data_IF_226641817570
#
_entry.id   IF_226641817570
#
_cell.length_a   1.000
_cell.length_b   1.000
_cell.length_c   1.000
_cell.angle_alpha   90.00
_cell.angle_beta   90.00
_cell.angle_gamma   90.00
#
_symmetry.space_group_name_H-M   'P 1'
#
loop_
_entity.id
_entity.type
_entity.pdbx_description
1 polymer ?
#
# COMPACT_ATOMS: atom_id res chain seq x y z
N UNK A 1 13.50 -21.97 -52.79
CA UNK A 1 12.90 -22.15 -51.18
C UNK A 1 14.11 -21.68 -50.07
N UNK A 2 13.96 -20.50 -49.70
CA UNK A 2 14.73 -20.35 -48.57
C UNK A 2 14.25 -20.47 -47.36
N UNK A 3 14.84 -21.35 -46.34
CA UNK A 3 14.60 -21.59 -44.75
C UNK A 3 14.78 -20.45 -44.25
N UNK A 4 13.42 -20.20 -43.49
CA UNK A 4 13.87 -19.02 -42.53
C UNK A 4 15.08 -19.33 -41.03
N UNK A 5 15.52 -18.51 -40.86
CA UNK A 5 16.73 -18.93 -39.87
C UNK A 5 16.14 -19.43 -38.44
N UNK A 6 16.28 -19.67 -37.98
CA UNK A 6 15.50 -20.62 -36.81
C UNK A 6 15.90 -19.45 -35.72
N UNK A 7 15.41 -19.09 -34.99
CA UNK A 7 15.58 -18.06 -33.87
C UNK A 7 15.72 -19.18 -32.50
N UNK A 8 17.61 -19.13 -32.22
CA UNK A 8 17.92 -19.81 -30.74
C UNK A 8 17.78 -18.33 -29.86
N UNK A 9 17.13 -19.12 -29.04
CA UNK A 9 16.38 -18.62 -28.13
C UNK A 9 17.23 -19.40 -26.85
N UNK A 10 18.48 -18.01 -26.43
CA UNK A 10 19.42 -18.03 -25.54
C UNK A 10 18.95 -18.32 -24.65
N UNK A 11 18.56 -19.25 -23.72
CA UNK A 11 18.79 -19.43 -22.13
C UNK A 11 19.58 -18.61 -21.82
N UNK A 12 19.16 -18.14 -20.71
CA UNK A 12 20.78 -17.56 -19.77
C UNK A 12 21.66 -18.31 -19.01
N UNK A 13 22.38 -18.31 -19.65
CA UNK A 13 23.29 -19.80 -18.95
C UNK A 13 23.57 -19.36 -17.06
N UNK A 14 22.85 -20.01 -16.35
CA UNK A 14 22.70 -20.11 -15.02
C UNK A 14 24.57 -19.89 -14.54
N UNK A 15 24.81 -18.76 -13.71
CA UNK A 15 26.23 -18.61 -13.71
C UNK A 15 26.62 -20.09 -12.57
N UNK A 16 27.18 -20.83 -13.31
CA UNK A 16 27.59 -22.05 -13.02
C UNK A 16 28.91 -21.11 -12.04
N UNK A 17 29.23 -22.12 -10.64
CA UNK A 17 30.12 -21.70 -9.51
C UNK A 17 30.24 -20.57 -8.86
N UNK A 18 28.66 -19.82 -8.17
CA UNK A 18 28.87 -18.89 -7.42
C UNK A 18 29.79 -19.25 -6.27
N UNK A 19 30.93 -18.64 -5.53
CA UNK A 19 31.61 -19.06 -4.32
C UNK A 19 30.40 -18.42 -3.37
N UNK A 20 30.28 -19.25 -1.98
CA UNK A 20 29.08 -18.70 -0.67
C UNK A 20 29.55 -17.16 -0.87
N UNK A 21 30.66 -16.68 -0.69
CA UNK A 21 30.42 -15.26 -0.73
C UNK A 21 29.52 -14.24 -1.61
N UNK A 22 29.54 -14.62 -2.83
CA UNK A 22 28.65 -14.44 -3.92
C UNK A 22 27.32 -14.24 -3.48
N UNK A 23 27.09 -15.29 -2.69
CA UNK A 23 25.69 -15.90 -2.16
C UNK A 23 25.31 -15.07 -1.10
N UNK A 24 25.95 -14.86 -0.28
CA UNK A 24 26.24 -13.78 1.20
C UNK A 24 25.93 -12.36 0.68
N UNK A 25 26.53 -12.15 -0.19
CA UNK A 25 26.31 -10.70 -0.95
C UNK A 25 24.98 -10.37 -1.25
N UNK A 26 24.49 -11.14 -2.01
CA UNK A 26 22.98 -10.96 -2.42
C UNK A 26 21.93 -11.02 -1.66
N UNK A 27 22.38 -11.93 -0.45
CA UNK A 27 21.65 -11.54 0.97
C UNK A 27 21.47 -10.30 1.42
N UNK A 28 23.05 -9.85 1.91
CA UNK A 28 22.93 -8.75 2.34
C UNK A 28 22.23 -7.81 2.12
N UNK A 29 21.88 -7.72 0.82
CA UNK A 29 21.25 -6.33 -0.40
C UNK A 29 19.71 -6.60 -0.18
N UNK A 30 19.26 -7.73 0.50
CA UNK A 30 18.23 -7.50 1.34
C UNK A 30 17.39 -7.80 2.50
N UNK A 31 19.12 -7.75 3.68
CA UNK A 31 19.19 -7.60 4.97
C UNK A 31 17.46 -7.27 5.60
N UNK A 32 17.12 -5.64 5.37
CA UNK A 32 16.48 -5.09 5.91
C UNK A 32 14.99 -5.80 6.06
N UNK A 33 14.74 -6.62 4.50
CA UNK A 33 13.63 -7.11 4.35
C UNK A 33 13.23 -8.58 4.99
N UNK A 34 14.53 -9.71 5.18
CA UNK A 34 14.33 -10.76 6.03
C UNK A 34 14.88 -10.24 7.20
N UNK A 35 15.22 -8.91 7.92
CA UNK A 35 15.06 -8.63 9.23
C UNK A 35 13.26 -8.32 9.76
N UNK A 36 12.37 -7.57 8.75
CA UNK A 36 11.24 -7.46 8.52
C UNK A 36 10.24 -8.63 8.86
N UNK A 37 10.99 -9.91 7.90
CA UNK A 37 10.29 -11.64 8.07
C UNK A 37 10.56 -12.39 9.42
N UNK A 38 11.21 -11.92 9.89
CA UNK A 38 12.14 -12.74 10.95
C UNK A 38 11.16 -11.89 12.12
N UNK A 39 11.08 -10.87 12.43
CA UNK A 39 10.31 -9.63 13.28
C UNK A 39 8.91 -9.94 13.45
N UNK A 40 8.39 -10.16 11.79
CA UNK A 40 6.80 -10.01 11.68
C UNK A 40 6.82 -11.90 12.30
N UNK A 41 7.22 -13.00 11.84
CA UNK A 41 7.21 -14.12 12.36
C UNK A 41 7.70 -14.66 13.84
N UNK A 42 8.30 -13.20 14.60
CA UNK A 42 8.34 -13.65 16.01
C UNK A 42 7.27 -12.43 16.57
N UNK A 43 5.96 -11.64 16.34
CA UNK A 43 5.41 -10.78 16.35
C UNK A 43 6.14 -9.92 17.13
N UNK A 44 7.05 -9.43 16.47
CA UNK A 44 8.16 -8.43 17.24
C UNK A 44 8.29 -6.97 16.18
N UNK A 45 7.47 -7.04 15.68
CA UNK A 45 7.41 -5.86 14.50
C UNK A 45 6.99 -4.26 14.97
N UNK A 46 7.90 -3.78 14.71
CA UNK A 46 7.36 -2.26 15.78
C UNK A 46 7.40 -1.25 14.37
N UNK A 47 6.84 -0.30 14.70
CA UNK A 47 6.04 0.94 14.06
C UNK A 47 7.37 1.69 14.08
N UNK A 48 7.83 2.40 12.95
CA UNK A 48 8.69 3.38 12.78
C UNK A 48 7.93 4.77 13.45
N UNK A 49 9.09 5.11 13.38
CA UNK A 49 8.30 6.96 13.65
C UNK A 49 7.91 7.60 12.55
N UNK A 50 6.97 8.65 12.98
CA UNK A 50 5.93 9.25 11.85
C UNK A 50 6.09 10.54 11.74
N UNK A 51 5.67 11.25 10.75
CA UNK A 51 5.12 12.85 11.12
C UNK A 51 4.37 12.62 11.46
N UNK A 52 4.38 13.89 12.51
CA UNK A 52 3.19 14.89 13.23
C UNK A 52 2.10 15.10 12.31
N UNK A 53 1.12 15.35 12.80
CA UNK A 53 -0.01 15.93 11.69
C UNK A 53 -0.24 15.73 10.57
N UNK A 54 -1.24 15.91 10.24
CA UNK A 54 -1.45 15.89 8.54
C UNK A 54 -2.80 16.88 8.22
N UNK A 55 -2.53 17.18 6.87
CA UNK A 55 -3.71 18.24 6.31
C UNK A 55 -4.89 17.13 5.75
N UNK A 56 -5.69 17.37 6.34
CA UNK A 56 -7.10 16.21 6.27
C UNK A 56 -7.88 16.28 4.98
N UNK A 57 -8.15 15.31 4.57
CA UNK A 57 -9.00 14.84 3.30
C UNK A 57 -10.34 15.28 3.55
N UNK A 58 -10.92 16.12 2.74
CA UNK A 58 -12.75 15.88 2.80
C UNK A 58 -13.65 14.88 2.22
N UNK A 59 -14.32 14.70 2.71
CA UNK A 59 -15.15 13.74 1.49
C UNK A 59 -15.56 14.15 0.18
N UNK A 60 -15.83 15.47 0.28
CA UNK A 60 -16.01 16.29 -1.13
C UNK A 60 -14.98 15.99 -2.26
N UNK A 61 -13.24 16.15 -1.85
CA UNK A 61 -12.12 15.86 -2.52
C UNK A 61 -12.32 14.37 -3.15
N UNK A 62 -11.88 13.39 -1.84
CA UNK A 62 -12.46 12.51 -2.46
C UNK A 62 -13.30 11.71 -3.62
N UNK A 63 -14.48 12.40 -3.03
CA UNK A 63 -15.41 12.12 -4.51
C UNK A 63 -15.70 12.51 -5.63
N UNK A 64 -14.47 13.65 -5.72
CA UNK A 64 -13.75 14.71 -7.09
C UNK A 64 -12.83 13.35 -7.71
N UNK A 65 -11.76 13.20 -6.64
CA UNK A 65 -10.88 11.92 -7.31
C UNK A 65 -11.18 10.74 -7.59
N UNK A 66 -12.52 9.98 -7.24
CA UNK A 66 -13.43 8.67 -7.32
C UNK A 66 -13.98 9.02 -8.94
N UNK A 67 -14.48 10.53 -8.88
CA UNK A 67 -15.15 10.46 -10.31
C UNK A 67 -14.37 10.61 -11.53
N UNK A 68 -14.08 11.35 -11.02
CA UNK A 68 -12.40 11.80 -12.17
C UNK A 68 -11.60 10.13 -12.50
N UNK A 69 -11.60 9.22 -11.73
CA UNK A 69 -10.86 7.72 -12.80
C UNK A 69 -12.00 7.26 -13.27
N UNK A 70 -11.27 7.14 -14.50
CA UNK A 70 -11.20 6.63 -15.71
C UNK A 70 -12.23 5.37 -16.14
N UNK A 71 -12.27 4.67 -14.97
CA UNK A 71 -12.98 3.03 -14.62
C UNK A 71 -14.31 3.22 -14.55
N UNK A 72 -15.25 4.00 -15.06
CA UNK A 72 -16.73 4.06 -14.97
C UNK A 72 -17.25 3.39 -16.60
N UNK A 73 -16.11 4.11 -17.65
CA UNK A 73 -16.00 3.40 -18.62
C UNK A 73 -16.68 1.63 -19.21
N UNK A 74 -16.00 0.98 -18.04
CA UNK A 74 -15.88 -0.41 -17.82
C UNK A 74 -16.83 -0.81 -16.88
N UNK A 75 -17.48 -0.56 -15.61
CA UNK A 75 -18.27 -0.68 -14.82
C UNK A 75 -19.25 0.62 -14.50
N UNK A 76 -20.46 0.40 -14.99
CA UNK A 76 -21.48 1.78 -14.61
C UNK A 76 -21.74 1.48 -12.76
N UNK A 77 -21.17 0.61 -12.17
CA UNK A 77 -20.86 0.27 -11.10
C UNK A 77 -19.86 0.98 -9.94
N UNK A 78 -18.67 1.36 -11.50
CA UNK A 78 -18.11 2.00 -10.47
C UNK A 78 -17.48 3.02 -9.77
N UNK A 79 -17.23 3.01 -8.55
CA UNK A 79 -17.46 4.20 -6.95
C UNK A 79 -18.68 4.71 -6.92
N UNK A 80 -19.85 3.91 -7.47
CA UNK A 80 -20.96 3.97 -6.74
C UNK A 80 -21.25 3.50 -4.96
N UNK A 81 -21.43 4.14 -4.49
CA UNK A 81 -21.35 3.87 -2.58
C UNK A 81 -22.52 3.22 -2.15
N UNK A 82 -22.70 2.05 -1.90
CA UNK A 82 -23.43 1.03 -0.89
C UNK A 82 -24.44 1.74 0.25
N UNK A 83 -23.37 2.17 1.00
CA UNK A 83 -24.16 2.89 2.07
C UNK A 83 -22.62 4.26 2.71
N UNK A 84 -22.72 4.50 4.32
CA UNK A 84 -21.98 5.81 4.53
C UNK A 84 -20.55 5.00 4.84
N UNK A 85 -20.06 3.52 4.44
CA UNK A 85 -19.02 2.97 5.39
C UNK A 85 -17.79 3.81 4.37
N UNK A 86 -17.53 4.31 3.84
CA UNK A 86 -16.61 5.28 3.00
C UNK A 86 -16.90 6.38 3.71
N UNK A 87 -17.56 7.41 4.09
CA UNK A 87 -17.58 8.17 4.35
C UNK A 87 -17.17 8.10 6.23
N UNK A 88 -17.46 6.99 6.34
CA UNK A 88 -17.26 6.08 7.98
C UNK A 88 -15.88 5.78 7.91
N UNK A 89 -15.13 5.16 6.78
CA UNK A 89 -13.44 5.26 6.51
C UNK A 89 -12.73 6.35 6.94
N UNK A 90 -13.44 7.49 6.10
CA UNK A 90 -12.99 8.94 6.23
C UNK A 90 -12.85 9.59 7.20
N UNK A 91 -13.56 9.32 8.08
CA UNK A 91 -13.85 9.65 9.80
C UNK A 91 -13.22 9.18 10.94
N UNK A 92 -12.52 7.90 10.58
CA UNK A 92 -12.14 7.31 11.64
C UNK A 92 -10.83 7.31 11.56
N UNK A 93 -10.59 7.78 10.84
CA UNK A 93 -8.68 8.46 10.62
C UNK A 93 -8.20 9.92 11.82
N UNK A 94 -9.52 10.66 11.97
CA UNK A 94 -9.12 11.34 12.48
C UNK A 94 -10.39 11.82 13.95
N UNK A 95 -9.93 10.49 14.12
CA UNK A 95 -10.94 10.08 15.70
C UNK A 95 -9.83 11.08 17.12
N UNK A 96 -10.77 11.60 18.01
CA UNK A 96 -10.02 11.36 19.17
C UNK A 96 -10.60 11.06 20.55
N UNK A 97 -9.45 11.03 21.39
CA UNK A 97 -10.45 10.46 22.35
C UNK A 97 -9.62 11.13 23.50
N UNK A 98 -10.16 11.67 24.54
CA UNK A 98 -9.96 12.93 25.55
C UNK A 98 -8.84 13.65 24.98
N UNK A 99 -8.88 14.40 24.34
CA UNK A 99 -8.13 15.64 23.64
C UNK A 99 -7.06 15.28 22.41
N UNK A 100 -7.09 13.89 22.40
CA UNK A 100 -5.61 13.29 21.93
C UNK A 100 -5.77 12.37 20.61
N UNK A 101 -5.62 12.80 19.34
CA UNK A 101 -5.68 12.36 17.73
C UNK A 101 -5.64 10.31 18.63
N UNK A 102 -6.36 9.40 17.98
CA UNK A 102 -5.93 8.21 17.85
C UNK A 102 -4.54 7.59 16.93
N UNK A 103 -4.64 7.83 15.92
CA UNK A 103 -3.47 8.01 14.73
C UNK A 103 -2.72 9.43 14.75
N UNK A 104 -2.24 9.79 15.77
CA UNK A 104 -1.06 11.34 15.81
C UNK A 104 -0.21 11.24 14.52
N UNK A 105 0.01 10.41 13.97
CA UNK A 105 1.07 10.50 12.67
C UNK A 105 0.54 10.65 11.37
N UNK A 106 1.04 11.26 10.52
CA UNK A 106 0.58 11.06 8.73
C UNK A 106 0.49 9.92 8.00
N UNK A 107 1.36 9.07 8.46
CA UNK A 107 1.37 7.58 8.01
C UNK A 107 0.63 6.41 8.71
N UNK A 108 0.11 6.75 9.71
CA UNK A 108 -0.58 5.86 10.74
C UNK A 108 -2.08 6.40 10.27
N UNK A 109 -2.30 7.54 9.69
CA UNK A 109 -3.34 7.69 9.24
C UNK A 109 -3.53 7.08 7.76
N UNK A 110 -2.37 7.52 7.05
CA UNK A 110 -2.37 6.99 5.53
C UNK A 110 -2.74 5.10 5.44
N UNK A 111 -1.83 4.69 6.32
CA UNK A 111 -1.67 3.43 6.43
C UNK A 111 -3.30 2.61 7.06
N UNK A 112 -4.14 2.79 7.97
CA UNK A 112 -5.32 2.96 8.66
C UNK A 112 -6.43 3.62 7.23
N UNK A 113 -6.56 4.88 6.65
CA UNK A 113 -7.31 5.18 5.44
C UNK A 113 -7.31 4.01 4.43
N UNK A 114 -6.01 3.28 4.12
CA UNK A 114 -6.16 2.14 3.20
C UNK A 114 -6.99 0.99 3.75
N UNK A 115 -6.37 0.44 4.77
CA UNK A 115 -6.73 -0.60 5.68
C UNK A 115 -8.27 -0.51 5.55
N UNK A 116 -9.32 0.45 5.90
CA UNK A 116 -10.73 0.72 5.90
C UNK A 116 -11.65 0.94 4.82
N UNK A 117 -10.73 1.74 4.59
CA UNK A 117 -11.66 1.83 2.76
C UNK A 117 -11.55 0.28 1.98
N UNK A 118 -10.34 -0.60 2.09
CA UNK A 118 -10.22 -1.83 1.57
C UNK A 118 -11.51 -2.65 2.54
N UNK A 119 -11.50 -2.64 3.53
CA UNK A 119 -11.95 -3.49 4.80
C UNK A 119 -13.68 -2.90 4.63
N UNK A 120 -14.07 -2.13 4.47
CA UNK A 120 -15.36 -1.37 4.58
C UNK A 120 -16.30 -1.75 3.53
N UNK A 121 -15.61 -1.94 1.50
CA UNK A 121 -16.34 -2.25 0.96
C UNK A 121 -17.47 -1.51 0.37
N UNK A 122 -17.55 -0.53 0.89
CA UNK A 122 -18.16 0.94 0.95
C UNK A 122 -19.06 0.82 -0.56
N UNK A 123 -17.91 0.32 -1.92
CA UNK A 123 -18.23 0.73 -3.09
C UNK A 123 -19.28 -0.38 -3.64
N UNK A 124 -20.45 -0.35 -4.77
CA UNK A 124 -20.33 -1.45 -5.50
C UNK A 124 -19.46 -2.43 -6.40
N UNK A 125 -18.66 -1.37 -7.02
CA UNK A 125 -17.22 -1.75 -8.08
C UNK A 125 -15.69 -1.37 -7.25
N UNK A 126 -14.77 -1.04 -7.47
CA UNK A 126 -13.93 -0.19 -7.68
C UNK A 126 -12.73 0.01 -6.26
N UNK A 127 -13.82 -1.26 -5.28
CA UNK A 127 -13.05 -0.87 -3.60
C UNK A 127 -11.48 -1.11 -3.84
N UNK A 128 -11.08 -1.67 -4.43
CA UNK A 128 -9.39 -2.22 -3.84
C UNK A 128 -8.39 -1.08 -4.79
N UNK A 129 -9.24 -0.74 -6.35
CA UNK A 129 -8.78 0.44 -6.96
C UNK A 129 -9.16 2.12 -5.97
N UNK A 130 -10.10 2.55 -5.74
CA UNK A 130 -10.51 3.56 -4.80
C UNK A 130 -9.68 3.73 -3.41
N UNK A 131 -9.58 2.62 -2.99
CA UNK A 131 -8.35 2.50 -1.47
C UNK A 131 -7.27 3.01 -2.15
N UNK A 132 -6.76 2.55 -2.99
CA UNK A 132 -5.56 2.80 -3.56
C UNK A 132 -5.54 4.22 -4.03
N UNK A 133 -6.09 4.87 -4.34
CA UNK A 133 -6.06 5.94 -5.02
C UNK A 133 -6.52 7.17 -3.89
N UNK A 134 -7.51 6.83 -2.98
CA UNK A 134 -7.34 8.05 -1.82
C UNK A 134 -6.55 7.85 -1.24
N UNK A 135 -6.00 6.71 -0.86
CA UNK A 135 -4.65 6.54 -0.55
C UNK A 135 -3.13 7.26 -0.84
N UNK A 136 -3.07 6.89 -2.42
CA UNK A 136 -2.10 7.79 -2.70
C UNK A 136 -1.93 9.61 -2.87
N UNK A 137 -3.81 10.14 -2.91
CA UNK A 137 -3.85 11.49 -2.78
C UNK A 137 -3.82 11.99 -1.51
N UNK A 138 -3.93 10.77 -0.31
CA UNK A 138 -3.83 11.33 1.00
C UNK A 138 -2.47 11.76 0.69
N UNK A 139 -1.68 10.84 0.31
CA UNK A 139 0.46 11.14 0.51
C UNK A 139 0.61 12.10 0.09
N UNK A 140 0.08 12.02 -1.07
CA UNK A 140 0.53 13.58 -2.07
C UNK A 140 -0.49 14.90 -1.52
N UNK A 141 -1.24 15.39 -1.31
CA UNK A 141 -1.51 16.29 -0.33
C UNK A 141 -0.65 16.52 0.55
N UNK A 142 -0.42 15.74 1.87
CA UNK A 142 0.52 15.88 2.95
C UNK A 142 2.08 16.16 2.06
N UNK A 143 2.09 16.05 0.75
CA UNK A 143 3.89 15.94 0.67
C UNK A 143 4.67 14.99 0.51
N UNK A 144 3.71 13.89 1.23
CA UNK A 144 4.27 12.39 1.76
C UNK A 144 4.53 11.04 0.60
N UNK A 145 4.22 11.39 -0.88
CA UNK A 145 4.06 10.92 -2.02
C UNK A 145 5.43 10.26 -2.24
N UNK A 146 6.18 10.91 -2.61
CA UNK A 146 7.54 11.14 -2.25
C UNK A 146 8.77 11.21 -1.71
N UNK A 147 9.56 11.02 -1.56
CA UNK A 147 11.03 10.51 -0.77
C UNK A 147 12.16 10.91 -1.73
N UNK A 148 12.91 12.05 -1.50
CA UNK A 148 14.45 12.58 -2.22
C UNK A 148 14.13 12.09 -3.90
N UNK A 149 12.58 12.43 -4.12
CA UNK A 149 12.07 12.40 -6.16
C UNK A 149 12.20 11.08 -6.61
N UNK A 150 12.05 10.33 -5.28
CA UNK A 150 11.54 8.81 -5.68
C UNK A 150 10.34 8.50 -4.88
N UNK A 151 9.38 7.55 -5.33
CA UNK A 151 8.19 6.96 -4.92
C UNK A 151 8.44 6.64 -3.72
N UNK A 152 7.40 7.00 -2.71
CA UNK A 152 7.92 6.13 -1.01
C UNK A 152 7.31 4.97 -0.99
N UNK A 153 6.61 4.74 -1.99
CA UNK A 153 6.13 3.53 -2.02
C UNK A 153 6.21 2.55 -3.93
N UNK A 154 6.65 1.86 -4.27
CA UNK A 154 6.44 0.99 -5.81
C UNK A 154 5.40 0.36 -5.65
N UNK A 155 4.71 0.72 -7.24
CA UNK A 155 2.99 0.66 -7.34
C UNK A 155 3.17 -1.27 -7.28
N UNK A 156 4.03 -2.42 -7.34
CA UNK A 156 4.11 -3.89 -7.28
C UNK A 156 3.78 -3.93 -5.38
N UNK A 157 4.47 -2.59 -4.81
CA UNK A 157 4.17 -2.93 -3.05
C UNK A 157 2.61 -2.46 -3.17
N UNK A 158 2.57 -1.39 -3.75
CA UNK A 158 0.80 -1.02 -2.73
C UNK A 158 0.00 -2.00 -3.52
N UNK A 159 0.17 -2.67 -5.06
CA UNK A 159 -1.04 -3.61 -5.44
C UNK A 159 -0.52 -5.39 -3.81
N UNK A 160 0.50 -5.68 -3.61
CA UNK A 160 0.65 -6.39 -2.62
C UNK A 160 0.02 -5.88 -1.07
N UNK A 161 0.06 -4.87 -0.61
CA UNK A 161 -0.62 -4.21 0.36
C UNK A 161 -1.98 -4.61 0.15
N UNK A 162 -2.17 -3.78 -0.81
CA UNK A 162 -3.92 -3.60 -1.10
C UNK A 162 -4.51 -5.23 -1.14
N UNK A 163 -3.93 -6.12 -1.41
CA UNK A 163 -4.19 -7.67 -1.55
C UNK A 163 -4.18 -8.60 -0.36
N UNK A 164 -3.09 -7.79 0.62
CA UNK A 164 -2.86 -8.09 2.07
C UNK A 164 -4.09 -7.98 2.81
N UNK A 165 -4.41 -6.82 2.74
CA UNK A 165 -5.26 -6.19 4.04
C UNK A 165 -6.75 -6.79 3.21
N UNK A 166 -7.00 -7.27 1.76
CA UNK A 166 -8.33 -8.22 1.43
C UNK A 166 -8.58 -8.73 1.93
N UNK A 167 -7.61 -9.96 1.92
CA UNK A 167 -7.33 -11.42 2.02
C UNK A 167 -7.05 -11.21 3.94
N UNK A 168 -6.49 -10.58 4.52
CA UNK A 168 -6.55 -10.47 6.52
C UNK A 168 -7.83 -10.80 6.82
N UNK A 169 -7.41 -11.47 8.16
CA UNK A 169 -8.71 -11.13 8.67
C UNK A 169 -8.59 -9.98 10.18
N UNK A 170 -10.00 -9.61 10.63
CA UNK A 170 -9.88 -8.65 11.34
C UNK A 170 -8.58 -8.43 12.57
N UNK A 171 -8.91 -9.26 13.02
CA UNK A 171 -7.66 -10.02 14.30
C UNK A 171 -6.20 -9.18 14.13
N UNK A 172 -6.19 -9.36 12.21
CA UNK A 172 -4.53 -9.09 11.92
C UNK A 172 -4.74 -7.69 11.50
N UNK A 173 -5.46 -7.02 11.96
CA UNK A 173 -5.12 -5.40 11.09
C UNK A 173 -4.34 -4.41 12.12
N UNK A 174 -3.51 -4.34 13.19
CA UNK A 174 -2.62 -3.90 14.03
C UNK A 174 -0.92 -4.64 13.54
N UNK A 175 -0.99 -6.13 13.34
CA UNK A 175 -0.06 -6.50 11.85
C UNK A 175 0.22 -5.80 11.02
N UNK A 176 -1.36 -5.57 10.28
CA UNK A 176 -0.87 -5.08 8.43
C UNK A 176 -0.81 -4.01 8.75
N UNK A 177 -1.29 -2.52 9.97
CA UNK A 177 -0.86 -1.75 9.85
C UNK A 177 0.79 -1.62 9.99
N UNK A 178 1.50 -2.40 10.89
CA UNK A 178 2.53 -2.37 10.79
C UNK A 178 3.21 -2.35 9.86
N UNK A 179 2.55 -3.49 9.01
CA UNK A 179 3.95 -3.89 7.83
C UNK A 179 3.61 -2.78 6.78
N UNK A 180 2.40 -1.92 6.91
CA UNK A 180 2.41 -0.81 6.24
C UNK A 180 3.43 -0.23 6.36
N UNK A 181 3.03 0.49 7.33
CA UNK A 181 3.78 1.81 7.77
C UNK A 181 5.81 0.90 7.68
N UNK A 182 6.14 -0.11 7.90
CA UNK A 182 7.38 -0.38 7.52
C UNK A 182 8.00 -0.27 5.82
N UNK A 183 6.64 -0.89 4.98
CA UNK A 183 7.03 -0.56 4.01
C UNK A 183 6.65 0.88 3.22
N UNK A 184 6.48 2.04 3.76
CA UNK A 184 6.31 3.16 3.63
C UNK A 184 7.87 4.04 3.94
N UNK A 185 8.57 3.08 4.85
CA UNK A 185 10.15 3.61 5.32
C UNK A 185 11.12 3.39 4.38
N UNK A 186 11.13 2.85 2.95
CA UNK A 186 11.66 2.02 2.28
C UNK A 186 12.61 2.98 1.30
#
# INVERSE_FOLDING_TARGET
>A
MKTPPQNELTHPTAPADREPQDVLHVVEKYSRGLELLDAYDHQRLTRPEGTPGAVRLTYEECRVLIDSMGFSADSALFGHEKDDSFRGSLGNIYQSFGGAELYPTLEEKAARLLYFVVKNHGFSDGNKRIAAAVFLYFLDRNGALFADGKKRLADATLVALVILIAESKPEEMETIISVILNCMQA
#
